data_IF_985579595193
#
_entry.id   IF_985579595193
#
_cell.length_a   1.000
_cell.length_b   1.000
_cell.length_c   1.000
_cell.angle_alpha   90.00
_cell.angle_beta   90.00
_cell.angle_gamma   90.00
#
_symmetry.space_group_name_H-M   'P 1'
#
loop_
_entity.id
_entity.type
_entity.pdbx_description
1 polymer ?
#
# COMPACT_ATOMS: atom_id res chain seq x y z
N UNK A 1 -1.96 -22.92 4.22
CA UNK A 1 -1.02 -21.58 3.86
C UNK A 1 -1.45 -21.34 5.62
N UNK A 2 -0.30 -20.64 5.75
CA UNK A 2 -0.52 -19.96 7.08
C UNK A 2 -1.26 -18.51 6.66
N UNK A 3 -2.02 -17.77 7.55
CA UNK A 3 -2.38 -16.60 7.58
C UNK A 3 -1.41 -15.60 7.48
N UNK A 4 0.03 -15.69 7.85
CA UNK A 4 1.20 -15.05 7.73
C UNK A 4 1.00 -14.93 5.53
N UNK A 5 1.27 -15.96 5.21
CA UNK A 5 2.04 -16.27 4.32
C UNK A 5 0.95 -15.59 3.26
N UNK A 6 -0.85 -15.91 3.47
CA UNK A 6 -1.69 -15.74 2.33
C UNK A 6 -1.81 -14.02 2.33
N UNK A 7 -1.14 -13.56 3.78
CA UNK A 7 -1.11 -11.71 3.63
C UNK A 7 -0.20 -11.14 3.11
N UNK A 8 0.99 -11.99 3.15
CA UNK A 8 2.31 -11.77 2.08
C UNK A 8 1.86 -11.72 1.12
N UNK A 9 1.49 -12.91 0.29
CA UNK A 9 0.93 -13.12 -1.07
C UNK A 9 0.16 -12.27 -1.92
N UNK A 10 -0.92 -11.43 -0.63
CA UNK A 10 -2.02 -10.74 -1.02
C UNK A 10 -1.34 -9.19 -1.25
N UNK A 11 -0.48 -8.92 -0.09
CA UNK A 11 0.36 -7.28 -0.45
C UNK A 11 1.34 -7.76 -1.34
N UNK A 12 2.17 -9.00 -1.86
CA UNK A 12 2.90 -8.75 -2.84
C UNK A 12 2.06 -8.30 -4.19
N UNK A 13 0.73 -9.43 -4.29
CA UNK A 13 -0.03 -8.72 -5.33
C UNK A 13 -0.93 -7.54 -5.80
N UNK A 14 -0.85 -7.02 -4.68
CA UNK A 14 -0.84 -5.47 -4.64
C UNK A 14 0.03 -4.36 -5.16
N UNK A 15 0.99 -4.69 -4.46
CA UNK A 15 2.42 -4.10 -5.53
C UNK A 15 2.57 -4.28 -6.29
N UNK A 16 2.46 -5.55 -7.24
CA UNK A 16 2.10 -6.20 -8.46
C UNK A 16 1.16 -4.96 -9.28
N UNK A 17 0.13 -4.95 -8.91
CA UNK A 17 -1.16 -4.51 -9.27
C UNK A 17 -0.85 -2.68 -9.73
N UNK A 18 -0.12 -2.05 -8.27
CA UNK A 18 0.25 -0.82 -8.42
C UNK A 18 1.51 -0.56 -9.65
N UNK A 19 2.45 -1.44 -10.01
CA UNK A 19 3.50 -1.53 -10.65
C UNK A 19 2.92 -1.69 -12.06
N UNK A 20 1.77 -2.57 -12.10
CA UNK A 20 0.77 -2.71 -13.69
C UNK A 20 0.00 -1.54 -14.33
N UNK A 21 -0.16 -0.53 -13.25
CA UNK A 21 -1.47 0.23 -13.07
C UNK A 21 -2.81 -0.25 -13.38
N UNK A 22 -2.83 -1.15 -12.57
CA UNK A 22 -4.22 -2.33 -12.43
C UNK A 22 -5.09 -2.23 -11.25
N UNK A 23 -6.02 -1.13 -11.38
CA UNK A 23 -6.65 -0.63 -10.53
C UNK A 23 -7.99 -1.56 -9.52
N UNK A 24 -8.13 -2.50 -10.27
CA UNK A 24 -8.91 -3.84 -10.40
C UNK A 24 -8.02 -4.29 -9.33
N UNK A 25 -6.62 -5.16 -9.64
CA UNK A 25 -5.44 -5.79 -9.06
C UNK A 25 -5.40 -5.13 -7.63
N UNK A 26 -5.23 -3.50 -7.72
CA UNK A 26 -4.96 -3.26 -6.54
C UNK A 26 -6.16 -2.87 -5.76
N UNK A 27 -7.67 -2.70 -6.15
CA UNK A 27 -8.56 -2.73 -4.96
C UNK A 27 -8.95 -4.12 -5.01
N UNK A 28 -8.81 -5.31 -5.55
CA UNK A 28 -8.95 -6.65 -5.20
C UNK A 28 -9.43 -6.76 -3.54
N UNK A 29 -8.48 -6.56 -2.95
CA UNK A 29 -8.30 -7.12 -1.85
C UNK A 29 -8.66 -6.26 -0.32
N UNK A 30 -9.41 -4.95 -0.38
CA UNK A 30 -9.76 -3.87 -0.02
C UNK A 30 -11.33 -4.48 0.60
N UNK A 31 -11.67 -4.09 1.85
CA UNK A 31 -12.56 -3.98 2.42
C UNK A 31 -13.48 -2.78 1.92
N UNK A 32 -14.50 -2.70 1.95
CA UNK A 32 -15.52 -1.84 1.26
C UNK A 32 -15.56 -0.21 2.45
N UNK A 33 -15.16 -0.64 3.46
CA UNK A 33 -14.86 0.46 4.75
C UNK A 33 -13.50 0.77 4.67
N UNK A 34 -12.51 0.56 3.94
CA UNK A 34 -11.07 1.28 3.74
C UNK A 34 -10.87 2.61 4.25
N UNK A 35 -9.48 2.46 5.16
CA UNK A 35 -9.34 3.98 5.97
C UNK A 35 -8.24 4.25 4.95
N UNK A 36 -7.34 5.31 4.34
CA UNK A 36 -6.08 5.17 3.70
C UNK A 36 -5.63 6.07 4.65
N UNK A 37 -4.74 6.76 4.96
CA UNK A 37 -3.91 7.69 5.80
C UNK A 37 -3.31 7.94 4.25
N UNK A 38 -2.58 8.57 3.53
CA UNK A 38 -1.64 8.96 2.58
C UNK A 38 -0.83 9.97 2.21
N UNK A 39 0.33 9.90 2.09
CA UNK A 39 1.13 10.95 1.60
C UNK A 39 0.76 12.18 1.33
N UNK A 40 0.03 12.39 0.12
CA UNK A 40 -0.55 13.42 -0.35
C UNK A 40 -2.19 13.81 0.56
N UNK A 41 -2.27 14.99 0.17
CA UNK A 41 -3.70 15.19 0.66
C UNK A 41 -4.73 14.15 0.65
N UNK A 42 -6.20 14.07 0.87
CA UNK A 42 -6.93 14.64 2.15
C UNK A 42 -6.03 14.90 3.08
N UNK A 43 -6.21 15.59 4.44
CA UNK A 43 -5.60 15.88 5.87
C UNK A 43 -6.74 14.72 6.62
N UNK A 44 -8.20 14.30 6.15
CA UNK A 44 -8.70 13.64 6.99
C UNK A 44 -8.42 12.17 6.63
N UNK A 45 -8.05 11.81 5.62
CA UNK A 45 -7.62 10.10 4.92
C UNK A 45 -8.86 10.20 3.74
N UNK A 46 -8.41 9.11 3.49
CA UNK A 46 -9.21 8.75 2.26
C UNK A 46 -10.39 7.81 3.36
N UNK A 47 -11.51 7.47 2.37
CA UNK A 47 -12.73 6.82 3.24
C UNK A 47 -13.53 6.19 2.28
N UNK A 48 -13.09 4.95 2.34
CA UNK A 48 -14.34 3.89 1.62
C UNK A 48 -13.67 3.61 0.42
N UNK A 49 -13.91 2.76 0.12
CA UNK A 49 -13.57 1.89 -1.20
C UNK A 49 -13.96 2.59 -2.65
N UNK A 50 -15.22 3.56 -2.65
CA UNK A 50 -14.83 4.19 -4.24
C UNK A 50 -14.27 5.50 -4.24
N UNK A 51 -14.08 6.53 -2.72
CA UNK A 51 -13.04 7.29 -2.65
C UNK A 51 -11.38 7.05 -2.89
N UNK A 52 -10.95 5.87 -2.22
CA UNK A 52 -10.19 5.09 -2.28
C UNK A 52 -9.71 4.72 -4.02
N UNK A 53 -10.58 4.34 -4.96
CA UNK A 53 -10.59 4.04 -6.13
C UNK A 53 -9.84 5.49 -6.86
N UNK A 54 -10.54 6.15 -6.42
CA UNK A 54 -10.28 7.66 -6.86
C UNK A 54 -8.89 8.61 -7.02
N UNK A 55 -8.43 7.90 -5.86
CA UNK A 55 -7.12 8.47 -5.57
C UNK A 55 -5.84 8.18 -6.39
N UNK A 56 -6.22 6.88 -7.03
CA UNK A 56 -4.72 6.06 -7.55
C UNK A 56 -4.72 6.76 -8.75
N UNK A 57 -5.07 7.72 -10.12
CA UNK A 57 -5.00 7.90 -11.01
C UNK A 57 -3.86 8.61 -11.33
N UNK A 58 -3.55 9.80 -10.11
CA UNK A 58 -2.19 10.94 -10.40
C UNK A 58 -0.86 9.80 -9.90
N UNK A 59 -1.25 8.81 -9.66
CA UNK A 59 -0.04 8.09 -8.68
C UNK A 59 0.38 7.15 -9.75
N UNK A 60 -0.68 6.52 -10.23
CA UNK A 60 -0.68 5.61 -12.06
C UNK A 60 0.44 6.46 -12.60
N UNK A 61 0.15 7.58 -12.99
CA UNK A 61 0.56 8.94 -13.75
C UNK A 61 1.87 8.76 -13.60
N UNK A 62 2.33 8.91 -12.06
CA UNK A 62 3.99 8.81 -11.58
C UNK A 62 4.70 7.53 -12.07
N UNK A 63 3.54 6.43 -11.79
CA UNK A 63 4.17 5.24 -11.94
C UNK A 63 4.55 4.98 -13.87
N UNK A 64 3.98 5.45 -14.64
CA UNK A 64 3.61 5.28 -15.99
C UNK A 64 5.20 6.18 -16.28
N UNK A 65 5.74 7.29 -15.41
CA UNK A 65 6.52 8.18 -15.91
C UNK A 65 8.14 7.66 -15.25
N UNK A 66 7.88 6.03 -14.90
CA UNK A 66 9.28 5.43 -14.73
C UNK A 66 9.72 5.91 -13.53
N UNK A 67 8.94 6.11 -11.86
CA UNK A 67 8.94 6.20 -11.26
C UNK A 67 9.14 4.70 -10.41
N UNK A 68 9.92 4.57 -9.33
CA UNK A 68 9.65 2.88 -8.51
C UNK A 68 8.97 2.87 -7.75
N UNK A 69 8.28 1.57 -7.50
CA UNK A 69 7.24 1.24 -6.32
C UNK A 69 7.53 -0.28 -6.23
N UNK A 70 8.11 -0.50 -5.26
CA UNK A 70 9.41 -1.74 -4.53
C UNK A 70 9.12 -2.01 -3.35
N UNK A 71 8.66 -3.36 -2.88
CA UNK A 71 8.80 -3.25 -1.38
C UNK A 71 10.09 -4.34 -1.30
N UNK A 72 10.65 -3.58 -0.35
CA UNK A 72 12.20 -4.04 0.29
C UNK A 72 11.76 -4.97 1.28
N UNK A 73 11.11 -4.60 2.47
CA UNK A 73 10.71 -4.93 3.55
C UNK A 73 9.26 -5.60 4.03
N UNK A 74 8.69 -6.55 4.08
CA UNK A 74 7.60 -6.91 4.95
C UNK A 74 7.99 -7.84 6.03
N UNK A 75 6.73 -6.76 7.26
CA UNK A 75 6.64 -7.49 8.09
C UNK A 75 5.31 -8.13 8.21
N UNK A 76 4.63 -8.62 8.73
CA UNK A 76 3.70 -9.57 9.05
C UNK A 76 3.31 -10.68 10.48
N UNK A 77 2.52 -9.99 11.10
CA UNK A 77 1.75 -10.18 12.45
C UNK A 77 0.54 -10.56 12.50
N UNK A 78 0.21 -12.14 12.25
CA UNK A 78 -1.62 -12.33 11.40
C UNK A 78 -1.97 -13.27 13.22
N UNK A 79 -3.56 -12.44 13.51
CA UNK A 79 -4.02 -13.58 14.42
C UNK A 79 -5.22 -14.24 13.58
N UNK A 80 -6.15 -14.38 14.39
CA UNK A 80 -7.32 -15.52 13.81
C UNK A 80 -8.33 -14.52 12.93
N UNK A 81 -8.49 -13.19 13.12
CA UNK A 81 -9.67 -12.58 12.29
C UNK A 81 -9.11 -11.02 12.00
N UNK A 82 -7.70 -10.95 12.52
CA UNK A 82 -7.01 -9.38 12.88
C UNK A 82 -5.53 -10.46 12.11
N UNK A 83 -4.77 -8.77 11.83
CA UNK A 83 -3.83 -8.82 11.37
C UNK A 83 -2.94 -7.77 11.45
N UNK A 84 -1.83 -7.25 11.47
CA UNK A 84 -1.05 -6.27 11.14
C UNK A 84 0.44 -6.06 10.19
N UNK A 85 0.29 -5.34 8.92
CA UNK A 85 1.80 -5.62 8.48
C UNK A 85 2.41 -4.25 8.52
N UNK A 86 3.97 -4.25 8.14
CA UNK A 86 4.51 -2.80 7.86
C UNK A 86 5.50 -3.24 7.14
N UNK A 87 6.23 -2.42 6.31
CA UNK A 87 7.54 -2.68 5.60
C UNK A 87 7.83 -1.16 4.92
N UNK A 88 8.97 -1.43 3.85
CA UNK A 88 9.23 -0.47 3.37
C UNK A 88 9.63 -0.81 1.82
N UNK A 89 9.25 0.44 1.09
CA UNK A 89 9.46 0.52 -0.14
C UNK A 89 10.20 1.80 -0.46
N UNK A 90 10.66 1.47 -1.71
CA UNK A 90 11.63 2.03 -2.17
C UNK A 90 10.26 2.67 -3.62
N UNK A 91 10.17 4.51 -3.18
CA UNK A 91 8.84 5.07 -3.76
C UNK A 91 9.67 6.10 -4.19
N UNK A 92 9.45 6.47 -5.72
CA UNK A 92 10.54 7.32 -5.81
C UNK A 92 10.62 7.84 -7.86
N UNK A 93 10.96 8.70 -8.02
CA UNK A 93 11.68 8.89 -9.18
C UNK A 93 13.30 9.10 -9.50
N UNK A 94 14.08 8.47 -10.48
CA UNK A 94 15.17 8.64 -10.81
C UNK A 94 16.22 10.33 -9.90
N UNK A 95 15.63 10.83 -10.38
CA UNK A 95 16.04 12.14 -9.44
C UNK A 95 16.17 11.93 -8.12
N UNK A 96 14.99 11.78 -7.47
CA UNK A 96 14.62 11.60 -6.40
C UNK A 96 15.53 10.59 -5.90
N UNK A 97 16.20 9.15 -6.07
CA UNK A 97 16.98 8.66 -5.28
C UNK A 97 18.49 8.90 -6.01
N UNK A 98 18.53 9.91 -7.15
CA UNK A 98 20.01 10.26 -7.11
C UNK A 98 20.18 11.10 -5.72
N UNK A 99 19.70 12.23 -5.75
CA UNK A 99 19.84 13.17 -4.29
C UNK A 99 19.64 12.31 -3.17
N UNK A 100 18.41 11.40 -2.99
CA UNK A 100 18.44 10.31 -1.43
C UNK A 100 18.30 8.78 -2.32
N UNK A 101 19.38 8.17 -2.36
CA UNK A 101 19.24 7.11 -1.98
C UNK A 101 18.67 5.90 -1.38
N UNK A 102 18.44 6.45 -0.44
CA UNK A 102 18.31 6.02 1.14
C UNK A 102 17.00 6.09 1.27
N UNK A 103 16.10 7.31 0.55
CA UNK A 103 14.71 7.34 0.52
C UNK A 103 14.11 6.75 0.65
N UNK A 104 12.79 6.10 1.64
CA UNK A 104 11.79 5.19 1.71
C UNK A 104 10.60 5.89 1.72
N UNK A 105 9.58 4.80 1.81
CA UNK A 105 8.14 5.15 1.71
C UNK A 105 8.08 4.33 3.10
N UNK A 106 7.60 4.16 4.06
CA UNK A 106 7.29 3.70 5.28
C UNK A 106 5.80 3.18 4.96
N UNK A 107 5.27 2.01 4.88
CA UNK A 107 4.24 1.16 4.84
C UNK A 107 3.23 0.57 6.24
N UNK A 108 1.87 0.81 6.39
CA UNK A 108 1.18 -0.13 7.73
C UNK A 108 0.09 -0.54 6.87
N UNK A 109 -0.52 -1.47 7.47
CA UNK A 109 -1.56 -2.05 6.73
C UNK A 109 -2.50 -3.21 8.03
N UNK A 110 -3.34 -2.30 8.25
CA UNK A 110 -4.09 -3.45 9.08
C UNK A 110 -4.96 -4.19 8.10
N UNK A 111 -5.43 -4.99 8.76
CA UNK A 111 -6.20 -6.43 7.57
C UNK A 111 -7.16 -7.12 8.93
N UNK A 112 -8.02 -7.27 8.33
CA UNK A 112 -9.17 -8.06 8.52
C UNK A 112 -9.48 -9.31 7.81
N UNK A 113 -10.36 -10.49 8.66
CA UNK A 113 -10.43 -11.08 8.16
C UNK A 113 -12.23 -11.50 7.82
N UNK A 114 -12.87 -11.19 6.35
CA UNK A 114 -14.55 -10.96 6.18
C UNK A 114 -15.12 -12.46 5.44
N UNK A 115 -15.66 -13.05 5.78
CA UNK A 115 -16.03 -14.69 4.85
C UNK A 115 -15.11 -15.40 4.40
N UNK A 116 -14.50 -15.34 5.36
CA UNK A 116 -13.09 -16.75 5.26
C UNK A 116 -11.74 -15.58 4.47
N UNK A 117 -11.76 -14.56 4.08
CA UNK A 117 -11.03 -14.03 3.34
C UNK A 117 -10.51 -13.26 3.87
N UNK A 118 -8.79 -12.92 3.81
CA UNK A 118 -8.33 -11.34 4.29
C UNK A 118 -8.10 -10.25 3.53
N UNK A 119 -8.34 -8.84 3.86
CA UNK A 119 -8.96 -8.33 3.32
C UNK A 119 -8.02 -6.84 3.90
N UNK A 120 -7.25 -6.19 3.68
CA UNK A 120 -7.40 -4.30 3.78
C UNK A 120 -7.94 -3.57 4.32
N UNK A 121 -8.29 -3.49 5.42
CA UNK A 121 -9.02 -2.23 6.09
C UNK A 121 -8.56 -1.47 6.68
N UNK A 122 -7.50 -0.74 6.45
CA UNK A 122 -6.82 -0.09 6.97
C UNK A 122 -5.41 0.21 5.93
N UNK A 123 -4.59 1.62 5.65
CA UNK A 123 -3.25 1.59 4.77
C UNK A 123 -2.43 3.36 5.69
N UNK A 124 -1.64 3.33 6.19
CA UNK A 124 -1.08 3.98 6.28
C UNK A 124 0.15 4.30 5.83
N UNK A 125 0.62 5.64 4.45
CA UNK A 125 1.73 5.82 4.40
C UNK A 125 2.31 6.84 4.29
N UNK A 126 3.79 7.37 4.73
CA UNK A 126 4.52 8.27 5.04
C UNK A 126 6.19 8.22 4.41
N UNK A 127 6.71 9.49 4.26
CA UNK A 127 7.97 9.49 4.53
C UNK A 127 8.24 9.83 5.80
N UNK A 128 9.80 9.80 6.16
CA UNK A 128 9.99 10.35 6.68
C UNK A 128 10.19 12.03 7.17
N UNK A 129 10.04 12.72 7.84
CA UNK A 129 10.61 13.80 7.79
C UNK A 129 12.26 14.47 7.64
N UNK A 130 12.83 15.50 6.70
CA UNK A 130 14.19 15.15 6.82
C UNK A 130 14.49 16.48 7.10
N UNK A 131 13.73 17.90 7.16
CA UNK A 131 14.09 19.02 7.79
C UNK A 131 14.90 19.13 8.82
#
# INVERSE_FOLDING_TARGET
MSAETDIRMLIARWVDGIRACDLDAVTAAHSDDIVMFDVPPPYEGIRGKPAYRESWPPFFEFIRSGATFELVELNVDAGEDVAFAYGLLRCGGEKEFADNPDIRLRLSMGLRRIDGKWLIAHEHHSFPDTT
#
